data_IF_507342536708
#
_entry.id   IF_507342536708
#
_cell.length_a   1.000
_cell.length_b   1.000
_cell.length_c   1.000
_cell.angle_alpha   90.00
_cell.angle_beta   90.00
_cell.angle_gamma   90.00
#
_symmetry.space_group_name_H-M   'P 1'
#
loop_
_entity.id
_entity.type
_entity.pdbx_description
1 polymer ?
#
# COMPACT_ATOMS: atom_id res chain seq x y z
N UNK A 1 -1.94 2.19 -26.25
CA UNK A 1 -0.87 2.96 -27.21
C UNK A 1 -0.56 4.33 -26.21
N UNK A 2 -1.76 5.31 -25.77
CA UNK A 2 -1.21 6.35 -25.04
C UNK A 2 -0.56 6.20 -23.76
N UNK A 3 -1.34 5.10 -22.86
CA UNK A 3 -0.77 4.60 -21.71
C UNK A 3 0.17 3.97 -21.71
N UNK A 4 0.68 2.95 -22.73
CA UNK A 4 1.91 2.88 -22.93
C UNK A 4 3.00 3.91 -22.64
N UNK A 5 2.59 5.14 -23.75
CA UNK A 5 4.04 5.94 -23.99
C UNK A 5 3.74 6.71 -22.03
N UNK A 6 2.64 6.93 -21.23
CA UNK A 6 2.66 7.30 -19.85
C UNK A 6 3.88 6.60 -18.95
N UNK A 7 3.34 5.10 -19.14
CA UNK A 7 4.45 4.16 -18.43
C UNK A 7 5.77 4.32 -18.56
N UNK A 8 6.18 4.16 -19.89
CA UNK A 8 7.56 4.63 -20.62
C UNK A 8 7.95 5.46 -20.29
N UNK A 9 7.32 6.61 -20.40
CA UNK A 9 7.62 8.20 -19.88
C UNK A 9 8.21 8.15 -17.81
N UNK A 10 6.82 7.57 -17.42
CA UNK A 10 7.42 7.38 -15.99
C UNK A 10 8.74 6.38 -15.74
N UNK A 11 8.80 5.02 -16.47
CA UNK A 11 10.23 4.60 -16.44
C UNK A 11 10.93 5.22 -16.89
N UNK A 12 11.43 5.86 -17.69
CA UNK A 12 12.17 6.90 -18.31
C UNK A 12 13.13 8.14 -17.40
N UNK A 13 11.39 8.65 -16.29
CA UNK A 13 11.89 9.25 -15.29
C UNK A 13 12.10 8.59 -13.77
N UNK A 14 11.70 6.97 -13.39
CA UNK A 14 12.39 6.33 -12.34
C UNK A 14 14.14 6.19 -12.80
N UNK A 15 14.01 5.67 -13.90
CA UNK A 15 15.71 5.82 -14.35
C UNK A 15 16.19 6.62 -14.39
N UNK A 16 15.71 7.98 -14.44
CA UNK A 16 16.30 9.01 -14.18
C UNK A 16 16.71 9.50 -12.65
N UNK A 17 15.74 9.13 -11.95
CA UNK A 17 15.82 9.76 -10.59
C UNK A 17 16.85 7.90 -9.98
N UNK A 18 16.82 6.89 -10.89
CA UNK A 18 17.93 5.49 -9.72
C UNK A 18 19.37 6.43 -10.52
N UNK A 19 19.63 7.02 -11.46
CA UNK A 19 21.29 7.70 -11.82
C UNK A 19 21.75 8.75 -10.67
N UNK A 20 20.87 8.54 -9.69
CA UNK A 20 21.37 9.42 -8.20
C UNK A 20 21.75 8.58 -7.40
N UNK A 21 20.71 7.62 -7.07
CA UNK A 21 20.63 6.39 -5.49
C UNK A 21 19.61 5.05 -6.54
N UNK A 22 20.18 3.76 -6.29
CA UNK A 22 19.88 2.76 -6.66
C UNK A 22 18.50 2.92 -5.86
N UNK A 23 17.29 2.89 -6.88
CA UNK A 23 15.71 2.97 -6.34
C UNK A 23 15.70 1.43 -6.36
N UNK A 24 16.40 0.62 -5.10
CA UNK A 24 15.65 -0.71 -4.35
C UNK A 24 14.13 -1.01 -4.31
N UNK A 25 13.67 -0.87 -5.39
CA UNK A 25 12.22 -1.86 -5.08
C UNK A 25 11.79 -2.71 -4.79
N UNK A 26 12.49 -3.75 -4.73
CA UNK A 26 12.19 -4.40 -4.50
C UNK A 26 12.48 -5.11 -2.74
N UNK A 27 13.36 -4.16 -2.00
CA UNK A 27 13.74 -4.21 -1.23
C UNK A 27 12.74 -3.60 -0.27
N UNK A 28 12.64 -2.28 -1.03
CA UNK A 28 11.21 -1.36 -0.21
C UNK A 28 10.21 -2.10 -0.15
N UNK A 29 9.30 -2.99 -0.94
CA UNK A 29 8.40 -3.90 -0.71
C UNK A 29 8.53 -4.43 0.40
N UNK A 30 9.63 -5.68 0.42
CA UNK A 30 9.23 -6.14 1.33
C UNK A 30 9.63 -5.37 2.89
N UNK A 31 10.42 -3.97 2.84
CA UNK A 31 10.26 -3.37 4.24
C UNK A 31 8.49 -2.65 4.55
N UNK A 32 8.08 -2.57 3.32
CA UNK A 32 6.60 -2.38 3.12
C UNK A 32 5.66 -2.90 3.91
N UNK A 33 5.74 -4.76 3.90
CA UNK A 33 5.12 -5.58 4.35
C UNK A 33 5.49 -5.86 5.96
N UNK A 34 6.99 -5.64 5.90
CA UNK A 34 7.53 -4.75 7.46
C UNK A 34 6.96 -3.96 8.55
N UNK A 35 6.57 -3.21 7.69
CA UNK A 35 5.91 -1.95 8.01
C UNK A 35 4.82 -2.02 8.55
N UNK A 36 3.80 -3.15 7.70
CA UNK A 36 2.31 -3.28 8.09
C UNK A 36 2.33 -4.49 9.18
N UNK A 37 3.36 -5.02 9.06
CA UNK A 37 2.87 -5.90 10.33
C UNK A 37 3.78 -5.60 11.74
N UNK A 38 4.92 -4.10 11.95
CA UNK A 38 5.01 -3.39 13.17
C UNK A 38 3.26 -2.43 13.52
N UNK A 39 2.45 -2.23 12.69
CA UNK A 39 1.36 -1.96 12.62
C UNK A 39 0.51 -2.75 13.18
N UNK A 40 0.09 -3.83 12.59
CA UNK A 40 -0.92 -5.10 12.99
C UNK A 40 0.12 -5.08 14.74
N UNK A 41 1.32 -5.38 14.84
CA UNK A 41 1.57 -5.41 16.23
C UNK A 41 0.92 -4.41 17.01
N UNK A 42 1.44 -3.14 16.98
CA UNK A 42 1.00 -1.94 17.75
C UNK A 42 -0.42 -2.21 18.01
N UNK A 43 -1.30 -2.49 16.73
CA UNK A 43 -2.89 -2.97 17.35
C UNK A 43 -3.26 -4.29 18.54
N UNK A 44 -2.56 -4.86 18.46
CA UNK A 44 -2.16 -6.48 19.08
C UNK A 44 -2.27 -6.07 20.56
N UNK A 45 -0.72 -5.26 20.39
CA UNK A 45 -0.30 -4.74 22.09
C UNK A 45 -1.53 -3.72 22.74
N UNK A 46 -1.95 -2.78 21.68
CA UNK A 46 -3.39 -2.26 22.77
C UNK A 46 -4.19 -2.91 23.26
N UNK A 47 -5.23 -4.06 22.19
CA UNK A 47 -5.98 -4.66 22.92
C UNK A 47 -5.27 -5.65 24.07
N UNK A 48 -4.33 -6.25 23.95
CA UNK A 48 -3.65 -6.64 24.97
C UNK A 48 -3.43 -6.16 26.50
N UNK A 49 -3.29 -5.00 26.32
CA UNK A 49 -3.06 -3.75 27.21
C UNK A 49 -5.12 -3.72 27.96
N UNK A 50 -5.60 -3.62 27.09
CA UNK A 50 -7.20 -3.31 27.27
C UNK A 50 -7.61 -4.67 27.97
N UNK A 51 -7.10 -5.91 27.55
CA UNK A 51 -7.78 -7.23 27.73
C UNK A 51 -7.45 -7.66 29.57
N UNK A 52 -5.97 -6.95 29.60
CA UNK A 52 -4.76 -8.17 30.96
C UNK A 52 -5.03 -6.72 31.86
N UNK A 53 -5.23 -5.17 31.76
CA UNK A 53 -4.50 -4.37 32.32
C UNK A 53 -3.53 -4.09 32.70
N UNK A 54 -2.60 -4.81 32.08
CA UNK A 54 -1.11 -5.34 31.74
C UNK A 54 -0.36 -3.63 31.17
N UNK A 55 0.16 -2.66 31.86
CA UNK A 55 0.59 -1.23 31.35
C UNK A 55 1.74 -1.80 30.76
N UNK A 56 2.67 -2.87 30.86
CA UNK A 56 3.89 -3.21 30.02
C UNK A 56 3.77 -3.35 28.86
N UNK A 57 2.22 -3.75 28.03
CA UNK A 57 1.95 -3.78 26.79
C UNK A 57 1.97 -2.31 25.77
N UNK A 58 1.40 -1.32 26.78
CA UNK A 58 1.87 0.10 26.37
C UNK A 58 3.17 0.52 25.96
N UNK A 59 4.23 0.07 26.52
CA UNK A 59 5.53 0.11 26.88
C UNK A 59 5.89 -0.58 25.79
N UNK A 60 5.58 -1.76 25.68
CA UNK A 60 6.24 -2.54 24.10
C UNK A 60 5.91 -1.75 23.05
N UNK A 61 4.62 -1.31 23.07
CA UNK A 61 3.75 -0.53 22.03
C UNK A 61 4.31 0.77 21.92
N UNK A 62 4.91 1.12 22.70
CA UNK A 62 5.87 2.68 22.03
C UNK A 62 7.10 1.80 21.45
N UNK A 63 7.93 0.82 21.68
CA UNK A 63 9.36 0.62 21.40
C UNK A 63 9.01 0.17 19.93
N UNK A 64 7.67 -0.63 19.42
CA UNK A 64 7.19 -0.90 17.69
C UNK A 64 6.88 -0.02 17.27
N UNK A 65 6.42 1.10 18.02
CA UNK A 65 5.62 2.13 17.10
C UNK A 65 7.19 3.23 16.84
N UNK A 66 8.38 3.33 17.42
CA UNK A 66 9.49 4.45 17.43
C UNK A 66 9.96 3.34 16.05
N UNK A 67 10.17 1.75 16.37
CA UNK A 67 10.78 0.31 15.40
C UNK A 67 9.96 1.06 13.26
N UNK A 68 9.00 1.20 13.84
CA UNK A 68 8.12 1.55 12.49
C UNK A 68 8.30 2.73 11.96
N UNK A 69 8.24 3.80 12.82
CA UNK A 69 9.07 5.28 12.51
C UNK A 69 10.00 5.46 11.63
N UNK A 70 10.84 4.57 12.08
CA UNK A 70 12.44 4.75 12.00
C UNK A 70 12.27 3.69 10.29
N UNK A 71 11.75 2.92 10.16
CA UNK A 71 11.20 2.11 8.78
C UNK A 71 10.78 2.85 7.96
N UNK A 72 9.99 3.31 8.12
CA UNK A 72 9.13 4.36 7.16
C UNK A 72 9.55 6.01 6.99
N UNK A 73 10.37 6.18 7.54
CA UNK A 73 11.39 6.84 7.17
C UNK A 73 12.09 6.68 5.95
N UNK A 74 12.49 5.36 5.77
CA UNK A 74 13.26 4.88 5.02
C UNK A 74 12.98 4.59 3.38
N UNK A 75 11.54 4.34 3.26
CA UNK A 75 10.29 4.19 2.26
C UNK A 75 10.10 5.74 1.84
N UNK A 76 9.56 6.65 2.98
CA UNK A 76 8.47 8.21 2.54
C UNK A 76 10.11 8.73 2.46
N UNK A 77 10.36 9.34 1.37
CA UNK A 77 11.56 10.52 1.22
C UNK A 77 10.89 12.17 1.52
N UNK A 78 9.20 12.03 1.20
CA UNK A 78 8.67 13.40 2.05
C UNK A 78 8.04 13.03 3.44
N UNK A 79 8.80 12.97 4.66
CA UNK A 79 8.33 13.13 5.56
C UNK A 79 7.35 14.09 6.47
N UNK A 80 7.50 15.24 5.33
CA UNK A 80 6.77 16.33 6.40
C UNK A 80 5.80 16.66 5.68
N UNK A 81 4.34 16.33 6.35
CA UNK A 81 2.98 16.53 5.34
C UNK A 81 2.30 15.92 5.80
N UNK A 82 1.13 15.34 4.80
CA UNK A 82 -0.17 14.64 4.90
C UNK A 82 0.35 13.38 4.01
N UNK A 83 1.21 13.20 3.37
CA UNK A 83 1.90 11.97 2.76
C UNK A 83 2.18 11.02 3.35
N UNK A 84 2.93 11.04 5.28
CA UNK A 84 3.28 10.30 5.80
C UNK A 84 2.23 9.75 6.50
N UNK A 85 1.04 10.47 7.19
CA UNK A 85 -0.10 9.97 7.65
C UNK A 85 -0.77 9.37 6.74
N UNK A 86 -0.81 9.32 5.32
CA UNK A 86 -1.83 8.84 4.18
C UNK A 86 -0.68 7.79 3.95
N UNK A 87 0.61 7.40 3.95
CA UNK A 87 1.13 6.28 3.33
C UNK A 87 0.71 5.17 4.54
N UNK A 88 0.67 5.45 5.97
CA UNK A 88 0.91 4.38 6.75
C UNK A 88 -0.66 3.65 7.01
N UNK A 89 -1.50 4.70 6.85
CA UNK A 89 -3.21 4.24 6.43
C UNK A 89 -3.45 3.42 5.31
N UNK A 90 -2.90 3.72 4.23
CA UNK A 90 -3.00 2.98 3.15
C UNK A 90 -2.43 2.04 3.34
N UNK A 91 -1.32 1.19 4.21
CA UNK A 91 -0.45 -0.11 4.02
C UNK A 91 -1.18 -0.68 5.53
N UNK A 92 -2.03 0.16 6.35
CA UNK A 92 -2.56 -0.81 7.21
C UNK A 92 -4.08 -1.13 6.89
N UNK A 93 -4.85 0.07 6.08
CA UNK A 93 -5.81 -0.38 5.46
C UNK A 93 -6.07 -1.68 4.30
N UNK A 94 -4.93 -1.64 3.66
CA UNK A 94 -4.13 -3.11 2.52
C UNK A 94 -4.65 -4.62 3.26
N UNK A 95 -3.59 -4.01 4.44
CA UNK A 95 -3.30 -5.78 5.20
C UNK A 95 -4.58 -5.58 6.05
N UNK A 96 -5.46 -4.96 6.25
CA UNK A 96 -6.67 -5.65 7.28
C UNK A 96 -7.73 -6.09 5.73
N UNK A 97 -7.40 -5.31 4.62
CA UNK A 97 -8.68 -6.13 4.03
C UNK A 97 -8.35 -7.75 3.21
N UNK A 98 -6.86 -7.44 3.16
CA UNK A 98 -6.05 -9.29 3.02
C UNK A 98 -6.76 -9.78 4.17
N UNK A 99 -7.04 -9.54 5.29
CA UNK A 99 -7.05 -10.69 6.06
C UNK A 99 -8.57 -10.33 6.71
N UNK A 100 -9.35 -9.68 6.02
CA UNK A 100 -11.03 -10.04 6.04
C UNK A 100 -11.59 -10.95 4.46
N UNK A 101 -11.04 -10.93 3.95
CA UNK A 101 -10.42 -11.03 1.96
C UNK A 101 -10.42 -12.76 2.68
N UNK A 102 -9.41 -13.36 3.31
CA UNK A 102 -8.77 -14.21 3.59
C UNK A 102 -10.13 -15.40 4.55
N UNK A 103 -10.31 -14.50 5.32
CA UNK A 103 -11.64 -14.92 6.44
C UNK A 103 -12.97 -15.48 5.38
N UNK A 104 -12.87 -14.59 4.34
CA UNK A 104 -14.00 -14.57 3.68
C UNK A 104 -13.86 -15.76 2.42
N UNK A 105 -12.84 -16.03 2.37
CA UNK A 105 -12.44 -17.10 1.96
C UNK A 105 -12.49 -18.69 2.46
N UNK A 106 -12.08 -18.57 3.64
CA UNK A 106 -12.15 -20.05 4.10
C UNK A 106 -13.99 -19.95 5.12
N UNK A 107 -14.98 -19.10 4.70
CA UNK A 107 -16.44 -19.16 4.68
C UNK A 107 -16.58 -19.48 3.16
N UNK A 108 -15.88 -19.96 2.29
CA UNK A 108 -16.71 -19.70 1.11
C UNK A 108 -17.06 -19.27 0.60
N UNK A 109 -17.28 -17.88 0.97
CA UNK A 109 -17.66 -16.64 0.02
C UNK A 109 -16.57 -16.09 -1.23
N UNK A 110 -16.62 -16.50 -1.77
CA UNK A 110 -15.05 -16.39 -3.32
C UNK A 110 -15.38 -14.76 -3.81
N UNK A 111 -16.60 -14.55 -4.12
CA UNK A 111 -16.86 -13.22 -4.46
C UNK A 111 -16.04 -12.38 -3.56
N UNK A 112 -16.59 -12.27 -2.70
CA UNK A 112 -16.46 -11.36 -1.09
C UNK A 112 -15.02 -11.03 -1.38
N UNK A 113 -14.88 -12.22 -0.62
CA UNK A 113 -12.98 -12.18 -0.93
C UNK A 113 -11.93 -11.97 -1.80
N UNK A 114 -12.27 -12.15 -3.45
CA UNK A 114 -12.13 -11.38 -4.25
C UNK A 114 -12.22 -9.69 -4.41
N UNK A 115 -13.16 -9.33 -4.38
CA UNK A 115 -13.46 -7.98 -4.06
C UNK A 115 -12.08 -7.51 -2.81
N UNK A 116 -12.76 -7.98 -1.71
CA UNK A 116 -11.73 -7.84 -0.36
C UNK A 116 -9.87 -7.45 -1.43
N UNK A 117 -9.79 -8.25 -1.57
CA UNK A 117 -8.11 -8.31 -2.01
C UNK A 117 -7.92 -7.52 -3.26
N UNK A 118 -9.03 -7.24 -4.07
CA UNK A 118 -8.90 -6.07 -5.32
C UNK A 118 -8.77 -5.00 -4.64
N UNK A 119 -9.45 -4.72 -3.50
CA UNK A 119 -9.39 -3.12 -2.43
C UNK A 119 -8.14 -3.28 -2.23
N UNK A 120 -7.68 -4.41 -1.08
CA UNK A 120 -6.14 -4.31 -1.06
C UNK A 120 -4.78 -3.87 -1.61
N UNK A 121 -5.13 -4.36 -3.27
CA UNK A 121 -3.98 -4.47 -3.43
C UNK A 121 -4.55 -2.29 -4.31
N UNK A 122 -5.24 -2.74 -4.86
CA UNK A 122 -5.54 -1.00 -4.85
C UNK A 122 -4.80 0.27 -3.83
N UNK A 123 -5.36 -0.15 -3.15
CA UNK A 123 -4.38 0.57 -1.34
C UNK A 123 -3.04 0.48 -1.38
N UNK A 124 -2.44 -0.68 -1.57
CA UNK A 124 -1.26 -1.08 -1.69
C UNK A 124 -0.85 -0.23 -3.49
N UNK A 125 -0.91 0.12 -4.15
CA UNK A 125 -0.71 0.70 -5.44
C UNK A 125 -0.87 2.02 -5.64
N UNK A 126 -1.85 2.52 -4.87
CA UNK A 126 -1.95 3.99 -4.02
C UNK A 126 -1.22 4.69 -3.49
N UNK A 127 -0.36 3.53 -2.21
CA UNK A 127 0.53 4.00 -1.68
C UNK A 127 1.86 3.94 -2.00
N UNK A 128 2.39 3.15 -2.89
CA UNK A 128 3.36 3.31 -4.26
C UNK A 128 3.22 4.56 -5.42
N UNK A 129 1.82 4.65 -5.60
CA UNK A 129 1.80 5.61 -6.62
C UNK A 129 2.01 7.26 -6.20
N UNK A 130 2.03 7.50 -4.53
CA UNK A 130 2.68 8.63 -3.99
C UNK A 130 3.59 8.68 -3.59
N UNK A 131 4.80 7.10 -3.26
CA UNK A 131 6.21 7.64 -2.56
C UNK A 131 6.59 7.95 -3.81
N UNK A 132 6.49 7.17 -4.87
CA UNK A 132 7.10 7.40 -5.73
C UNK A 132 6.58 8.40 -7.12
N UNK A 133 5.96 9.57 -6.32
CA UNK A 133 5.10 10.92 -6.71
C UNK A 133 5.11 11.04 -8.29
N UNK A 134 4.18 9.66 -8.71
CA UNK A 134 3.59 9.31 -9.45
C UNK A 134 2.11 9.53 -9.44
N UNK A 135 1.87 9.83 -8.21
CA UNK A 135 0.31 10.35 -8.11
C UNK A 135 0.89 11.64 -6.70
N UNK A 136 0.44 12.54 -7.21
CA UNK A 136 -0.01 13.93 -6.62
C UNK A 136 -1.16 13.98 -5.41
N UNK A 137 -1.41 13.74 -4.03
CA UNK A 137 -2.25 13.31 -3.10
C UNK A 137 -2.93 14.87 -3.82
N UNK A 138 -3.17 16.01 -4.13
CA UNK A 138 -3.85 16.73 -4.67
C UNK A 138 -3.97 16.90 -5.95
N UNK A 139 -3.91 16.07 -6.28
CA UNK A 139 -4.64 15.89 -8.04
C UNK A 139 -5.23 14.63 -8.01
N UNK A 140 -5.63 14.48 -7.13
CA UNK A 140 -6.72 13.07 -6.81
C UNK A 140 -7.77 13.58 -7.03
N UNK A 141 -8.85 13.80 -7.75
CA UNK A 141 -9.95 14.77 -7.97
C UNK A 141 -10.97 13.29 -8.29
N UNK A 142 -11.79 13.81 -7.19
CA UNK A 142 -13.24 13.11 -7.09
C UNK A 142 -14.05 12.52 -8.25
N UNK A 143 -14.49 13.25 -9.17
CA UNK A 143 -14.60 13.22 -10.73
C UNK A 143 -14.19 11.97 -11.19
N UNK A 144 -13.17 11.90 -10.97
CA UNK A 144 -12.27 10.42 -11.93
C UNK A 144 -12.77 8.82 -11.39
N UNK A 145 -13.11 9.10 -10.37
CA UNK A 145 -13.61 7.99 -9.31
C UNK A 145 -15.19 7.27 -10.02
N UNK A 146 -15.75 7.20 -10.72
CA UNK A 146 -16.61 6.58 -11.17
C UNK A 146 -16.79 5.69 -10.21
N UNK A 147 -18.32 5.96 -9.60
CA UNK A 147 -18.81 4.61 -9.39
C UNK A 147 -19.47 3.53 -9.59
N UNK A 148 -18.74 2.19 -9.43
CA UNK A 148 -19.23 1.03 -10.42
C UNK A 148 -20.18 0.54 -9.91
N UNK A 149 -21.39 0.02 -10.46
CA UNK A 149 -22.07 -0.67 -9.98
C UNK A 149 -21.45 -1.93 -10.26
N UNK A 150 -22.18 -3.33 -9.11
CA UNK A 150 -21.71 -4.29 -9.07
C UNK A 150 -21.86 -5.26 -10.59
N UNK A 151 -20.50 -5.23 -11.13
CA UNK A 151 -20.66 -6.17 -11.86
C UNK A 151 -19.90 -7.65 -11.93
N UNK A 152 -19.93 -8.72 -12.42
CA UNK A 152 -18.87 -9.94 -12.23
C UNK A 152 -17.79 -9.31 -12.68
N UNK A 153 -16.71 -10.24 -11.79
CA UNK A 153 -15.00 -10.15 -11.59
C UNK A 153 -14.93 -10.62 -13.28
N UNK A 154 -15.13 -9.46 -14.09
CA UNK A 154 -13.97 -9.24 -14.77
C UNK A 154 -13.31 -7.65 -14.98
N UNK A 155 -12.09 -7.46 -14.65
CA UNK A 155 -11.26 -6.58 -14.42
C UNK A 155 -11.72 -5.43 -15.20
N UNK A 156 -13.24 -5.17 -14.97
CA UNK A 156 -13.33 -3.40 -15.26
C UNK A 156 -12.80 -2.41 -14.88
N UNK A 157 -11.95 -1.65 -15.92
CA UNK A 157 -11.73 -0.56 -15.37
C UNK A 157 -12.01 0.37 -14.16
N UNK A 158 -11.62 0.80 -13.62
CA UNK A 158 -11.20 1.78 -13.33
C UNK A 158 -9.55 2.58 -14.14
N UNK A 159 -10.19 3.21 -14.97
CA UNK A 159 -9.03 3.77 -15.88
C UNK A 159 -7.40 4.17 -14.73
N UNK A 160 -7.59 5.08 -13.71
CA UNK A 160 -6.58 5.18 -13.10
C UNK A 160 -5.74 4.35 -11.96
N UNK A 161 -6.73 3.64 -11.49
CA UNK A 161 -6.33 2.35 -10.31
C UNK A 161 -5.44 1.20 -11.60
N UNK A 162 -6.46 0.96 -12.92
CA UNK A 162 -5.84 -0.03 -13.34
C UNK A 162 -4.53 0.17 -14.25
N UNK A 163 -4.35 1.47 -14.50
CA UNK A 163 -3.36 2.52 -14.76
C UNK A 163 -2.27 2.10 -14.00
N UNK A 164 -2.38 2.46 -12.97
CA UNK A 164 -1.18 2.31 -11.66
C UNK A 164 -0.98 1.10 -11.32
N UNK A 165 -1.53 0.06 -10.84
CA UNK A 165 -1.55 -1.43 -10.84
C UNK A 165 -0.60 -2.01 -11.97
N UNK A 166 -0.72 -1.07 -13.32
CA UNK A 166 0.27 -1.94 -14.28
C UNK A 166 1.22 -1.22 -14.56
N UNK A 167 1.44 -0.07 -14.18
CA UNK A 167 2.81 0.74 -14.46
C UNK A 167 3.85 -0.12 -13.03
N UNK A 168 3.05 -0.54 -11.48
CA UNK A 168 3.73 -0.87 -10.69
C UNK A 168 4.22 -2.44 -10.60
N UNK A 169 3.11 -3.08 -11.47
CA UNK A 169 3.57 -4.57 -11.75
C UNK A 169 4.66 -4.34 -12.89
N UNK A 170 5.13 -3.65 -13.70
CA UNK A 170 6.41 -3.29 -14.69
C UNK A 170 7.29 -2.92 -13.69
N UNK A 171 7.35 -2.23 -12.11
CA UNK A 171 7.87 -2.12 -11.63
C UNK A 171 8.64 -2.81 -10.66
N UNK A 172 8.06 -3.79 -10.07
CA UNK A 172 8.13 -4.92 -9.28
C UNK A 172 8.27 -5.98 -9.65
N UNK A 173 9.22 -6.75 -9.99
CA UNK A 173 9.68 -8.23 -11.02
C UNK A 173 10.41 -8.43 -9.48
N UNK A 174 9.57 -8.76 -8.71
CA UNK A 174 10.25 -9.37 -7.42
C UNK A 174 10.52 -10.88 -7.86
N UNK A 175 11.11 -11.28 -9.07
CA UNK A 175 10.96 -12.78 -9.05
C UNK A 175 12.76 -13.12 -9.34
N UNK A 176 13.34 -11.37 -9.66
CA UNK A 176 14.92 -11.17 -10.16
C UNK A 176 15.61 -10.75 -9.13
N UNK A 177 15.42 -11.69 -7.99
CA UNK A 177 16.50 -11.91 -7.11
C UNK A 177 17.87 -12.78 -7.89
#
# INVERSE_FOLDING_TARGET
>A
MEIDQKVKDLMDKLKKLEKGEPLDLSSDEDLSIAIMNLISIEEHLFFSAEKTGKVKFYQLLQEVREMRKELLKMIIKDYEGEAWCLSKHLLAASMRLMEVGTKALTRGEEKQAYDFFKKAYDLYNLFWGINLKVVKPEEINQNEIKKNKETPINYVKNDFLSNLSRIIGKMFDCCRE
#
